data_IF_243403495831
#
_entry.id   IF_243403495831
#
_cell.length_a   1.000
_cell.length_b   1.000
_cell.length_c   1.000
_cell.angle_alpha   90.00
_cell.angle_beta   90.00
_cell.angle_gamma   90.00
#
_symmetry.space_group_name_H-M   'P 1'
#
loop_
_entity.id
_entity.type
_entity.pdbx_description
1 polymer ?
#
# COMPACT_ATOMS: atom_id res chain seq x y z
N UNK A 1 -26.01 -7.69 10.52
CA UNK A 1 -25.15 -8.18 10.28
C UNK A 1 -25.07 -7.26 8.52
N UNK A 2 -24.25 -6.12 7.82
CA UNK A 2 -24.54 -5.95 6.15
C UNK A 2 -24.17 -7.39 5.45
N UNK A 3 -24.88 -7.42 4.33
CA UNK A 3 -24.18 -8.51 3.53
C UNK A 3 -22.59 -7.99 3.12
N UNK A 4 -22.09 -9.29 2.92
CA UNK A 4 -20.81 -8.58 2.79
C UNK A 4 -20.53 -8.27 0.93
N UNK A 5 -21.37 -7.64 0.45
CA UNK A 5 -21.87 -7.12 -1.18
C UNK A 5 -21.42 -5.62 -1.36
N UNK A 6 -21.23 -5.45 -2.39
CA UNK A 6 -21.39 -3.97 -3.28
C UNK A 6 -22.98 -3.53 -3.31
N UNK A 7 -23.07 -1.93 -2.61
CA UNK A 7 -24.41 -1.01 -2.68
C UNK A 7 -24.31 -0.97 -4.14
N UNK A 8 -25.54 -0.61 -4.52
CA UNK A 8 -25.76 -0.43 -5.93
C UNK A 8 -24.60 0.72 -6.46
N UNK A 9 -24.29 1.66 -5.62
CA UNK A 9 -23.63 3.26 -6.12
C UNK A 9 -21.89 2.07 -5.96
N UNK A 10 -21.73 1.31 -5.04
CA UNK A 10 -20.40 0.94 -5.18
C UNK A 10 -20.25 -0.04 -6.30
N UNK A 11 -21.08 -0.59 -6.69
CA UNK A 11 -21.51 -1.40 -8.48
C UNK A 11 -20.95 0.09 -9.16
N UNK A 12 -22.03 0.82 -9.56
CA UNK A 12 -21.80 1.95 -10.19
C UNK A 12 -20.49 2.68 -10.60
N UNK A 13 -19.84 3.16 -8.99
CA UNK A 13 -18.45 3.05 -9.26
C UNK A 13 -16.99 2.14 -9.73
N UNK A 14 -17.58 1.17 -9.14
CA UNK A 14 -16.65 -0.30 -9.67
C UNK A 14 -16.80 -0.21 -11.26
N UNK A 15 -17.92 -0.04 -11.70
CA UNK A 15 -18.38 0.21 -13.35
C UNK A 15 -17.50 1.44 -13.93
N UNK A 16 -17.73 2.17 -13.67
CA UNK A 16 -17.14 3.74 -14.21
C UNK A 16 -15.35 3.75 -14.04
N UNK A 17 -14.85 3.16 -12.85
CA UNK A 17 -13.58 2.89 -12.79
C UNK A 17 -13.25 2.08 -13.59
N UNK A 18 -13.45 0.82 -13.89
CA UNK A 18 -13.57 -0.34 -14.69
C UNK A 18 -13.43 0.28 -16.30
N UNK A 19 -14.22 1.05 -16.76
CA UNK A 19 -14.22 1.96 -17.68
C UNK A 19 -13.26 2.84 -18.21
N UNK A 20 -12.94 3.34 -17.00
CA UNK A 20 -12.00 4.26 -17.05
C UNK A 20 -10.16 3.58 -17.62
N UNK A 21 -10.59 2.93 -17.19
CA UNK A 21 -8.85 1.87 -16.91
C UNK A 21 -8.87 1.29 -18.29
N UNK A 22 -10.25 0.35 -18.73
CA UNK A 22 -10.12 -0.16 -19.75
C UNK A 22 -9.95 1.24 -21.05
N UNK A 23 -10.16 2.36 -21.23
CA UNK A 23 -9.69 3.22 -22.22
C UNK A 23 -8.38 4.18 -22.16
N UNK A 24 -8.16 3.70 -21.06
CA UNK A 24 -6.83 4.52 -21.00
C UNK A 24 -5.82 3.76 -20.17
N UNK A 25 -4.96 2.87 -20.40
CA UNK A 25 -3.91 1.86 -20.04
C UNK A 25 -2.89 2.64 -19.34
N UNK A 26 -2.47 1.97 -18.27
CA UNK A 26 -1.18 2.58 -17.52
C UNK A 26 -1.72 3.72 -16.70
N UNK A 27 -0.51 4.52 -16.82
CA UNK A 27 -0.54 5.70 -16.25
C UNK A 27 -1.44 6.95 -16.64
N UNK A 28 -1.86 7.19 -17.79
CA UNK A 28 -2.99 7.91 -18.47
C UNK A 28 -4.11 7.73 -17.85
N UNK A 29 -4.20 6.83 -16.88
CA UNK A 29 -6.12 6.71 -16.26
C UNK A 29 -6.07 7.77 -14.97
N UNK A 30 -4.73 8.10 -14.66
CA UNK A 30 -4.75 9.07 -12.99
C UNK A 30 -5.83 10.43 -13.53
N UNK A 31 -5.38 10.97 -14.37
CA UNK A 31 -6.37 12.29 -14.49
C UNK A 31 -7.85 12.01 -15.10
N UNK A 32 -8.38 11.12 -15.82
CA UNK A 32 -9.63 10.85 -16.20
C UNK A 32 -9.88 9.69 -14.64
N UNK A 33 -9.22 9.36 -13.75
CA UNK A 33 -9.97 8.85 -12.87
C UNK A 33 -9.96 9.58 -11.45
N UNK A 34 -9.05 10.68 -11.51
CA UNK A 34 -9.11 12.20 -10.05
C UNK A 34 -10.21 13.13 -10.67
N UNK A 35 -10.41 13.08 -12.20
CA UNK A 35 -10.92 14.38 -12.66
C UNK A 35 -12.47 13.88 -12.99
N UNK A 36 -13.26 12.96 -13.20
CA UNK A 36 -14.34 12.27 -14.07
C UNK A 36 -14.63 11.41 -12.87
N UNK A 37 -14.02 10.38 -11.64
CA UNK A 37 -14.57 9.77 -10.82
C UNK A 37 -14.39 10.57 -9.54
N UNK A 38 -13.47 11.19 -9.51
CA UNK A 38 -12.93 11.99 -8.04
C UNK A 38 -12.67 10.92 -7.51
N UNK A 39 -12.15 9.75 -7.76
CA UNK A 39 -10.97 8.42 -7.34
C UNK A 39 -10.01 9.07 -5.76
N UNK A 40 -9.48 9.83 -6.16
CA UNK A 40 -8.47 10.73 -4.88
C UNK A 40 -9.22 11.17 -3.79
N UNK A 41 -10.68 11.82 -4.26
CA UNK A 41 -11.40 13.30 -3.10
C UNK A 41 -12.16 11.58 -2.27
N UNK A 42 -12.04 10.54 -2.59
CA UNK A 42 -13.31 9.41 -1.91
C UNK A 42 -13.15 9.72 -0.17
N UNK A 43 -12.08 9.31 0.58
CA UNK A 43 -11.62 9.36 1.79
C UNK A 43 -11.46 10.37 2.28
N UNK A 44 -11.04 11.34 1.57
CA UNK A 44 -10.73 12.78 1.86
C UNK A 44 -12.19 13.42 2.66
N UNK A 45 -12.15 14.09 3.77
CA UNK A 45 -13.33 15.10 4.00
C UNK A 45 -13.99 15.54 3.36
N UNK A 46 -15.15 16.36 3.56
CA UNK A 46 -15.60 17.54 2.57
C UNK A 46 -15.01 18.43 3.04
N UNK A 47 -14.97 18.83 4.15
CA UNK A 47 -13.59 20.23 4.39
C UNK A 47 -12.91 20.42 4.03
N UNK A 48 -12.29 19.64 3.42
CA UNK A 48 -10.82 19.55 2.68
C UNK A 48 -11.29 19.36 1.45
N UNK A 49 -12.69 19.63 0.53
CA UNK A 49 -12.49 19.55 -0.33
C UNK A 49 -12.93 18.04 -1.03
N UNK A 50 -13.05 17.32 -0.52
CA UNK A 50 -12.76 15.77 -0.72
C UNK A 50 -14.73 15.39 -0.52
N UNK A 51 -14.42 13.71 -0.52
CA UNK A 51 -16.23 13.08 -0.74
C UNK A 51 -16.51 12.77 0.31
N UNK A 52 -15.93 12.82 1.31
CA UNK A 52 -16.12 11.85 2.79
C UNK A 52 -16.57 10.60 2.76
N UNK A 53 -16.02 10.05 1.99
CA UNK A 53 -16.71 8.43 1.71
C UNK A 53 -15.45 7.74 2.65
N UNK A 54 -16.15 6.20 2.54
CA UNK A 54 -15.16 5.26 3.52
C UNK A 54 -13.96 4.70 2.69
N UNK A 55 -13.84 3.22 3.86
CA UNK A 55 -12.53 2.32 3.17
C UNK A 55 -13.76 1.49 2.24
N UNK A 56 -15.03 1.19 1.78
CA UNK A 56 -15.30 0.95 1.23
C UNK A 56 -15.30 0.97 -0.09
N UNK A 57 -15.45 2.45 -0.43
CA UNK A 57 -15.24 2.70 -1.64
C UNK A 57 -13.97 2.84 -2.73
N UNK A 58 -12.71 3.56 -0.82
CA UNK A 58 -11.41 2.96 -1.49
C UNK A 58 -10.99 2.13 -1.89
N UNK A 59 -11.37 0.57 -1.43
CA UNK A 59 -11.50 -0.58 -1.88
C UNK A 59 -12.27 -0.94 -2.78
N UNK A 60 -13.69 -0.66 -3.13
CA UNK A 60 -13.97 -0.45 -4.73
C UNK A 60 -12.82 -0.08 -5.93
N UNK A 61 -12.12 0.76 -5.62
CA UNK A 61 -11.22 2.01 -6.72
C UNK A 61 -9.82 0.83 -6.62
N UNK A 62 -9.54 0.27 -5.63
CA UNK A 62 -8.23 -0.59 -5.48
C UNK A 62 -8.26 -2.23 -6.21
N UNK A 63 -9.91 -2.09 -5.99
CA UNK A 63 -10.16 -3.80 -6.98
C UNK A 63 -9.96 -3.39 -7.73
N UNK A 64 -10.43 -2.38 -8.59
CA UNK A 64 -10.02 -2.46 -9.96
C UNK A 64 -8.86 -2.15 -10.56
N UNK A 65 -8.04 -1.27 -9.64
CA UNK A 65 -6.72 -0.95 -10.10
C UNK A 65 -5.88 -2.46 -9.87
N UNK A 66 -5.71 -3.21 -9.05
CA UNK A 66 -5.53 -4.66 -9.23
C UNK A 66 -5.73 -5.14 -10.20
N UNK A 67 -7.18 -5.48 -10.27
CA UNK A 67 -7.68 -6.27 -11.93
C UNK A 67 -7.27 -6.11 -13.22
N UNK A 68 -6.57 -4.41 -13.39
CA UNK A 68 -6.03 -3.61 -14.43
C UNK A 68 -4.53 -3.54 -14.57
N UNK A 69 -4.03 -4.38 -13.37
CA UNK A 69 -2.36 -4.16 -12.66
C UNK A 69 -1.93 -2.62 -12.79
N UNK A 70 -2.81 -1.95 -12.88
CA UNK A 70 -2.67 -0.12 -12.89
C UNK A 70 -1.18 0.23 -12.27
N UNK A 71 -0.71 1.29 -12.74
CA UNK A 71 0.78 1.59 -11.82
C UNK A 71 0.11 2.83 -11.61
N UNK A 72 -0.81 3.86 -11.56
CA UNK A 72 -1.67 4.81 -10.92
C UNK A 72 -1.02 4.92 -9.71
N UNK A 73 -0.62 6.32 -9.21
CA UNK A 73 0.03 6.49 -8.07
C UNK A 73 -1.18 6.39 -5.98
N UNK A 74 -2.59 6.05 -7.10
CA UNK A 74 -3.22 5.88 -6.24
C UNK A 74 -2.89 5.35 -4.30
N UNK A 75 -2.40 4.09 -4.57
CA UNK A 75 -1.95 3.77 -3.28
C UNK A 75 -1.26 5.10 -2.40
N UNK A 76 -0.21 5.25 -2.96
CA UNK A 76 0.74 6.00 -2.61
C UNK A 76 0.09 7.66 -2.04
N UNK A 77 -0.73 7.81 -2.77
CA UNK A 77 -1.01 9.74 -2.74
C UNK A 77 -2.41 9.43 -2.34
N UNK A 78 -3.26 8.88 -2.70
CA UNK A 78 -4.79 9.04 -2.36
C UNK A 78 -5.04 8.04 -1.03
N UNK A 79 -3.98 7.05 -0.76
CA UNK A 79 -4.36 5.97 0.58
C UNK A 79 -3.13 6.31 1.51
N UNK A 80 -2.13 6.43 0.99
CA UNK A 80 -0.71 6.64 1.84
C UNK A 80 -0.68 8.07 2.50
N UNK A 81 0.00 8.97 1.64
CA UNK A 81 -0.31 9.94 2.13
C UNK A 81 -1.43 11.33 2.73
N UNK A 82 -2.54 11.14 1.76
CA UNK A 82 -3.73 11.43 2.26
C UNK A 82 -3.90 11.17 3.86
N UNK A 83 -4.10 9.53 3.94
CA UNK A 83 -3.98 9.06 5.35
C UNK A 83 -2.97 9.72 6.00
N UNK A 84 -1.99 9.40 5.83
CA UNK A 84 -0.87 10.17 7.00
C UNK A 84 -1.07 11.38 7.17
N UNK A 85 -1.50 12.44 6.03
CA UNK A 85 -2.35 13.83 6.98
C UNK A 85 -3.39 13.98 7.79
N UNK A 86 -4.29 13.12 7.81
CA UNK A 86 -5.56 13.23 8.31
C UNK A 86 -5.06 12.59 9.44
N UNK A 87 -4.16 11.41 9.31
CA UNK A 87 -3.78 10.90 11.27
C UNK A 87 -2.79 11.58 11.41
N UNK A 88 -1.92 12.76 10.91
CA UNK A 88 -1.65 13.79 12.09
C UNK A 88 -1.91 14.78 12.46
N UNK A 89 -3.06 15.02 12.99
CA UNK A 89 -4.29 16.04 13.27
C UNK A 89 -3.82 17.04 12.93
N UNK A 90 -2.72 17.39 12.06
CA UNK A 90 -2.42 18.93 11.52
C UNK A 90 -3.00 19.45 10.66
N UNK A 91 -4.29 20.49 11.28
CA UNK A 91 -5.17 20.87 10.10
C UNK A 91 -4.72 21.97 9.07
N UNK A 92 -3.90 22.31 9.34
CA UNK A 92 -2.93 23.34 8.65
C UNK A 92 -2.64 22.70 7.60
N UNK A 93 -1.71 21.78 7.78
CA UNK A 93 -1.29 20.57 6.53
C UNK A 93 -2.46 20.08 5.36
N UNK A 94 -3.21 19.51 6.55
CA UNK A 94 -4.72 19.12 5.55
C UNK A 94 -5.08 20.03 5.07
N UNK A 95 -5.59 21.20 5.34
CA UNK A 95 -6.17 22.31 4.71
C UNK A 95 -4.97 22.92 3.19
N UNK A 96 -3.58 22.62 4.02
CA UNK A 96 -3.30 23.21 2.42
C UNK A 96 -2.63 21.82 1.73
N UNK A 97 -2.74 20.98 1.84
CA UNK A 97 -2.26 19.59 0.72
C UNK A 97 -3.35 19.02 0.31
N UNK A 98 -4.68 18.89 0.94
CA UNK A 98 -5.69 17.64 1.04
C UNK A 98 -6.36 17.84 -0.18
N UNK A 99 -6.62 19.45 -0.17
CA UNK A 99 -7.79 19.55 -1.87
C UNK A 99 -7.11 19.46 -2.99
N UNK A 100 -5.86 19.81 -3.20
CA UNK A 100 -4.51 19.28 -4.43
C UNK A 100 -4.50 17.78 -4.48
N UNK A 101 -4.31 16.74 -3.25
CA UNK A 101 -4.21 15.84 -3.24
C UNK A 101 -5.63 14.82 -3.78
N UNK A 102 -6.65 15.31 -3.42
CA UNK A 102 -7.91 14.94 -3.68
C UNK A 102 -8.39 15.48 -4.87
N UNK A 103 -8.20 16.49 -5.84
CA UNK A 103 -8.12 17.22 -7.55
C UNK A 103 -7.37 16.09 -8.22
N UNK A 104 -6.17 15.39 -7.78
CA UNK A 104 -5.09 14.63 -8.58
C UNK A 104 -3.93 15.72 -9.20
N UNK A 105 -4.29 17.04 -8.64
CA UNK A 105 -3.17 17.62 -9.52
C UNK A 105 -1.75 18.00 -8.85
N UNK A 106 -1.94 17.54 -7.54
CA UNK A 106 -0.54 17.04 -6.44
C UNK A 106 -0.86 15.26 -6.40
N UNK A 107 0.52 14.64 -6.65
CA UNK A 107 0.78 13.76 -6.46
C UNK A 107 1.57 13.31 -5.12
N UNK A 108 1.40 12.71 -4.30
CA UNK A 108 1.72 13.06 -2.82
C UNK A 108 2.57 11.46 -2.60
N UNK A 109 3.87 11.27 -1.94
CA UNK A 109 4.35 9.75 -1.84
C UNK A 109 4.83 9.97 -0.12
N UNK A 110 4.33 8.82 0.97
CA UNK A 110 5.12 8.61 1.67
C UNK A 110 6.25 8.16 1.91
N UNK A 111 7.33 8.40 2.63
CA UNK A 111 8.84 7.53 2.77
C UNK A 111 8.74 7.27 4.53
N UNK A 112 8.04 5.86 4.43
CA UNK A 112 8.40 4.97 5.57
C UNK A 112 9.46 3.83 5.77
N UNK A 113 9.47 2.77 4.91
CA UNK A 113 10.57 1.63 5.09
C UNK A 113 12.00 2.53 4.77
N UNK A 114 12.80 1.34 5.48
CA UNK A 114 14.20 1.74 5.56
C UNK A 114 14.70 0.13 5.26
N UNK A 115 16.45 0.70 5.00
CA UNK A 115 17.19 -0.68 4.16
C UNK A 115 17.06 -2.01 5.26
N UNK A 116 17.01 -1.61 6.63
CA UNK A 116 17.04 -2.50 7.41
C UNK A 116 15.96 -3.48 7.91
N UNK A 117 15.09 -2.94 7.27
CA UNK A 117 13.71 -3.65 7.44
C UNK A 117 13.31 -4.68 6.55
N UNK A 118 13.54 -6.14 6.71
CA UNK A 118 13.34 -7.27 6.60
C UNK A 118 11.86 -7.41 6.62
N UNK A 119 10.80 -7.38 5.07
CA UNK A 119 9.97 -7.65 5.60
C UNK A 119 9.24 -9.10 5.19
N UNK A 120 10.14 -9.93 5.63
CA UNK A 120 9.85 -11.24 6.38
C UNK A 120 10.17 -11.15 7.88
N UNK A 121 10.74 -10.24 8.74
CA UNK A 121 11.13 -10.05 10.12
C UNK A 121 9.19 -10.17 10.62
N UNK A 122 9.59 -10.65 11.75
CA UNK A 122 8.21 -9.98 12.55
C UNK A 122 7.92 -8.55 12.38
N UNK A 123 6.92 -8.33 12.62
CA UNK A 123 6.69 -6.57 12.07
C UNK A 123 6.87 -5.91 10.73
N UNK A 124 7.28 -6.67 9.88
CA UNK A 124 7.46 -6.02 8.26
C UNK A 124 8.08 -5.16 8.10
N UNK A 125 8.94 -4.40 9.03
CA UNK A 125 9.66 -2.96 9.13
C UNK A 125 9.20 -1.89 9.25
N UNK A 126 7.58 -2.04 9.57
CA UNK A 126 6.74 -1.42 10.04
C UNK A 126 6.49 -0.89 11.37
N UNK A 127 7.87 -1.72 12.13
CA UNK A 127 7.37 -1.07 13.57
C UNK A 127 8.44 0.31 13.64
N UNK A 128 7.79 0.82 14.62
CA UNK A 128 8.78 2.24 15.13
C UNK A 128 10.29 1.42 14.95
N UNK A 129 10.26 1.23 15.35
CA UNK A 129 11.75 0.14 16.02
C UNK A 129 12.34 0.25 14.96
N UNK A 130 11.98 -0.35 13.44
CA UNK A 130 12.89 -0.20 12.52
C UNK A 130 12.79 1.12 11.67
N UNK A 131 12.70 1.95 12.35
CA UNK A 131 13.05 2.94 11.20
C UNK A 131 14.16 3.82 12.25
N UNK A 132 15.78 4.19 11.32
CA UNK A 132 16.85 5.10 11.82
C UNK A 132 16.65 6.17 11.65
N UNK A 133 16.34 6.51 10.44
CA UNK A 133 16.24 7.70 9.97
C UNK A 133 15.90 9.18 10.93
N UNK A 134 16.93 10.39 10.91
CA UNK A 134 16.86 10.87 12.14
C UNK A 134 16.39 11.93 11.48
N UNK A 135 15.89 13.00 12.33
CA UNK A 135 15.69 14.65 12.37
C UNK A 135 15.84 15.46 13.45
N UNK A 136 17.09 16.11 13.08
CA UNK A 136 17.75 17.14 13.77
C UNK A 136 17.11 18.69 13.92
N UNK A 137 16.81 18.89 14.81
CA UNK A 137 15.92 20.50 15.37
C UNK A 137 16.54 21.24 14.91
N UNK A 138 16.73 22.66 14.04
CA UNK A 138 17.19 23.44 13.20
C UNK A 138 16.28 24.93 13.23
N UNK A 139 15.98 25.55 14.28
CA UNK A 139 15.37 26.27 15.02
C UNK A 139 13.79 26.27 14.66
N UNK A 140 13.02 26.72 13.99
CA UNK A 140 11.64 26.52 14.13
C UNK A 140 11.31 25.00 12.93
N UNK A 141 12.27 24.27 12.14
CA UNK A 141 12.14 23.28 11.38
C UNK A 141 13.44 22.42 11.57
N UNK A 142 12.82 21.22 10.73
CA UNK A 142 14.09 19.69 11.10
C UNK A 142 14.73 20.06 9.71
N UNK A 143 16.10 19.20 10.03
CA UNK A 143 16.88 18.43 9.22
C UNK A 143 16.60 16.97 9.24
N UNK A 144 16.08 17.04 8.12
CA UNK A 144 16.05 14.88 7.80
C UNK A 144 17.53 14.37 7.39
N UNK A 145 17.96 13.27 7.70
CA UNK A 145 18.44 12.48 7.32
C UNK A 145 18.49 10.97 7.44
N UNK A 146 19.30 10.43 6.23
CA UNK A 146 18.43 8.74 6.22
C UNK A 146 18.12 8.47 4.70
N UNK A 147 17.95 7.08 4.34
CA UNK A 147 17.30 6.36 3.28
C UNK A 147 16.09 6.10 3.17
N UNK A 148 15.18 5.87 2.77
CA UNK A 148 13.77 5.31 2.70
C UNK A 148 13.87 4.80 1.44
N UNK A 149 12.76 3.44 1.45
CA UNK A 149 12.61 2.83 -0.03
C UNK A 149 11.11 2.41 0.58
N UNK A 150 11.05 1.79 -0.81
CA UNK A 150 9.40 1.35 -1.21
C UNK A 150 9.03 2.24 -1.03
N UNK A 151 9.47 3.32 -1.84
CA UNK A 151 8.58 4.50 -2.04
C UNK A 151 7.47 4.27 -3.00
N UNK A 152 6.40 4.71 -2.83
CA UNK A 152 5.13 4.28 -3.82
C UNK A 152 4.95 5.98 -4.46
N UNK A 153 5.74 6.26 -5.44
CA UNK A 153 5.64 7.67 -5.69
C UNK A 153 4.57 7.79 -7.73
N UNK A 154 4.55 6.64 -7.79
CA UNK A 154 4.57 6.70 -9.58
C UNK A 154 5.58 6.69 -10.35
N UNK A 155 5.56 6.95 -11.38
CA UNK A 155 6.55 6.96 -12.92
C UNK A 155 7.56 7.97 -12.58
N UNK A 156 7.17 9.31 -11.71
CA UNK A 156 7.08 10.74 -11.70
C UNK A 156 7.64 11.06 -10.05
N UNK A 157 9.14 11.98 -9.76
CA UNK A 157 8.92 12.44 -8.11
C UNK A 157 7.71 12.99 -7.97
N UNK A 158 7.24 12.56 -6.68
CA UNK A 158 6.13 13.33 -6.01
C UNK A 158 6.32 15.06 -5.94
N UNK A 159 5.32 15.62 -5.94
CA UNK A 159 5.52 17.04 -5.79
C UNK A 159 5.36 17.40 -4.14
N UNK A 160 4.39 16.01 -3.42
CA UNK A 160 4.15 16.47 -1.94
C UNK A 160 5.00 14.57 -1.79
N UNK A 161 6.27 15.26 -0.55
CA UNK A 161 6.98 14.41 0.12
C UNK A 161 6.50 13.95 1.93
N UNK A 162 6.36 13.39 2.19
CA UNK A 162 5.87 12.86 4.05
C UNK A 162 7.11 11.84 4.41
N UNK A 163 7.86 11.81 5.21
CA UNK A 163 8.63 11.46 5.70
C UNK A 163 8.56 10.62 7.46
N UNK A 164 8.96 9.69 7.84
CA UNK A 164 8.86 9.29 9.00
C UNK A 164 10.62 9.25 9.59
N UNK A 165 10.69 10.10 10.82
CA UNK A 165 12.31 9.85 11.48
C UNK A 165 12.16 10.13 12.58
N UNK A 166 13.31 9.73 13.22
CA UNK A 166 13.27 9.80 14.99
C UNK A 166 13.70 11.19 14.88
N UNK A 167 13.11 11.70 16.21
CA UNK A 167 13.61 12.83 16.89
C UNK A 167 14.63 13.07 17.67
N UNK A 168 16.21 13.40 17.45
CA UNK A 168 16.81 14.00 18.50
C UNK A 168 16.41 13.98 19.46
N UNK A 169 16.77 13.65 21.00
CA UNK A 169 16.12 14.55 21.89
C UNK A 169 16.95 15.67 22.00
N UNK A 170 16.34 17.22 22.35
CA UNK A 170 16.77 18.31 22.54
C UNK A 170 18.19 18.55 23.08
N UNK A 171 19.09 18.65 22.91
CA UNK A 171 20.02 19.36 23.76
C UNK A 171 19.98 19.77 24.92
N UNK A 172 19.94 19.09 25.73
CA UNK A 172 19.78 19.61 27.45
C UNK A 172 20.82 21.00 27.72
N UNK A 173 20.02 21.87 27.70
CA UNK A 173 21.03 22.80 27.95
C UNK A 173 21.59 23.12 29.06
N UNK A 174 21.77 22.09 29.91
CA UNK A 174 22.47 21.64 31.32
C UNK A 174 23.13 20.89 31.62
N UNK A 175 23.01 20.02 30.19
CA UNK A 175 23.98 18.50 30.24
C UNK A 175 25.86 19.12 30.02
N UNK A 176 26.60 18.58 30.83
CA UNK A 176 28.15 19.05 31.13
C UNK A 176 28.66 18.54 29.75
N UNK A 177 29.54 18.92 28.88
CA UNK A 177 29.98 18.32 27.96
C UNK A 177 30.22 16.88 27.73
N UNK A 178 30.31 15.46 27.63
CA UNK A 178 30.12 14.65 27.58
C UNK A 178 31.43 14.33 27.08
N UNK A 179 32.15 13.16 27.87
CA UNK A 179 33.31 12.48 27.73
C UNK A 179 34.01 12.44 26.36
N UNK A 180 34.79 12.61 25.05
CA UNK A 180 35.27 12.44 23.69
C UNK A 180 34.09 11.34 23.10
N UNK A 181 35.09 11.53 21.54
CA UNK A 181 34.54 10.44 20.65
C UNK A 181 34.96 9.06 21.59
N UNK A 182 33.70 8.51 21.77
CA UNK A 182 33.75 6.44 21.62
C UNK A 182 32.61 6.23 23.10
N UNK A 183 32.08 7.48 23.20
CA UNK A 183 30.79 7.33 24.46
C UNK A 183 29.70 7.57 23.65
N UNK A 184 28.63 6.44 23.23
CA UNK A 184 26.95 6.95 23.16
C UNK A 184 26.43 7.74 24.07
N UNK A 185 25.75 8.43 23.75
CA UNK A 185 25.02 8.73 25.01
C UNK A 185 24.37 8.00 25.03
N UNK A 186 23.14 7.88 26.33
CA UNK A 186 22.23 7.11 26.12
C UNK A 186 20.66 7.35 26.05
N UNK A 187 20.92 7.07 24.45
CA UNK A 187 19.32 7.24 23.57
C UNK A 187 18.80 5.84 24.11
N UNK A 188 17.45 6.45 25.05
CA UNK A 188 16.53 5.59 24.86
C UNK A 188 16.32 6.04 23.24
N UNK A 189 15.24 4.75 22.55
CA UNK A 189 14.96 5.09 21.11
C UNK A 189 13.83 6.28 21.24
N UNK A 190 14.82 7.46 20.18
CA UNK A 190 14.10 9.29 19.98
C UNK A 190 12.56 8.54 19.65
N UNK A 191 11.75 9.67 19.94
CA UNK A 191 10.16 9.52 19.56
C UNK A 191 10.15 9.63 17.87
N UNK A 192 9.32 9.05 17.25
CA UNK A 192 9.25 8.42 15.62
C UNK A 192 8.19 10.16 15.90
N UNK A 193 8.50 10.83 14.49
CA UNK A 193 7.79 11.66 13.99
C UNK A 193 7.20 11.90 12.31
N UNK A 194 6.43 12.40 12.38
CA UNK A 194 5.77 12.28 10.93
C UNK A 194 6.02 13.89 10.06
N UNK A 195 6.87 14.05 9.44
CA UNK A 195 7.70 14.91 8.50
C UNK A 195 6.85 15.33 6.79
N UNK A 196 6.94 16.81 6.81
CA UNK A 196 6.87 17.31 5.35
C UNK A 196 8.17 17.48 4.81
N UNK A 197 8.59 16.75 3.81
CA UNK A 197 9.65 17.80 3.09
C UNK A 197 9.15 19.42 2.84
N UNK A 198 10.58 19.91 2.73
CA UNK A 198 10.26 21.50 2.74
C UNK A 198 11.23 21.98 1.28
N UNK A 199 12.10 20.55 0.72
CA UNK A 199 12.77 20.65 -0.28
C UNK A 199 13.00 19.39 -0.91
N UNK A 200 13.52 19.31 -1.98
CA UNK A 200 13.48 18.12 -2.83
C UNK A 200 15.00 16.97 -2.13
N UNK A 201 15.21 15.69 -2.09
CA UNK A 201 15.80 15.07 -1.31
C UNK A 201 16.75 15.19 -2.26
N UNK A 202 17.86 14.67 -1.60
CA UNK A 202 19.36 14.59 -1.93
C UNK A 202 19.46 13.41 -3.24
N UNK A 203 18.60 12.50 -3.55
CA UNK A 203 18.59 11.60 -4.27
C UNK A 203 17.10 11.46 -4.18
N UNK A 204 16.15 11.05 -5.52
CA UNK A 204 15.14 10.35 -5.73
C UNK A 204 15.34 9.40 -6.65
N UNK A 205 15.17 8.07 -6.60
CA UNK A 205 15.65 7.02 -7.74
C UNK A 205 14.42 5.77 -7.89
N UNK A 206 13.97 5.90 -8.85
CA UNK A 206 12.99 4.77 -8.88
C UNK A 206 13.59 3.71 -9.27
N UNK A 207 13.62 2.24 -8.40
CA UNK A 207 13.88 1.01 -8.95
C UNK A 207 13.13 0.11 -10.01
N UNK A 208 14.52 -0.40 -10.47
CA UNK A 208 14.13 -1.83 -11.10
C UNK A 208 13.17 -2.61 -10.35
N UNK A 209 12.28 -2.85 -10.03
CA UNK A 209 11.90 -4.27 -9.61
C UNK A 209 11.37 -5.49 -10.49
N UNK A 210 11.18 -6.74 -9.88
CA UNK A 210 10.37 -8.18 -10.54
C UNK A 210 9.25 -7.30 -10.77
N UNK A 211 8.51 -6.57 -10.51
CA UNK A 211 6.88 -6.12 -10.29
C UNK A 211 7.14 -4.65 -11.02
N UNK A 212 7.15 -4.78 -12.72
CA UNK A 212 7.06 -3.10 -13.06
C UNK A 212 5.81 -2.85 -13.18
N UNK A 213 4.80 -3.08 -12.82
CA UNK A 213 3.46 -3.04 -12.87
C UNK A 213 3.50 -1.42 -11.73
N UNK A 214 4.22 -1.71 -10.48
CA UNK A 214 4.52 -1.08 -9.51
C UNK A 214 5.48 -0.28 -9.32
N UNK A 215 5.99 1.01 -10.10
CA UNK A 215 7.08 1.93 -9.91
C UNK A 215 7.31 1.80 -8.31
N UNK A 216 8.74 1.11 -7.58
CA UNK A 216 9.08 1.74 -5.85
C UNK A 216 10.61 2.71 -6.12
N UNK A 217 10.52 3.78 -5.50
CA UNK A 217 11.56 4.21 -5.52
C UNK A 217 12.35 4.26 -4.06
N UNK A 218 13.89 4.72 -4.15
CA UNK A 218 14.13 5.18 -3.05
C UNK A 218 14.81 6.53 -2.81
N UNK A 219 14.72 6.98 -1.41
CA UNK A 219 15.25 8.55 -0.91
C UNK A 219 16.63 8.22 -0.45
N UNK A 220 17.35 9.37 -0.81
CA UNK A 220 18.14 10.05 0.08
C UNK A 220 17.77 10.88 0.83
N UNK A 221 18.06 11.17 2.07
CA UNK A 221 17.87 12.28 2.69
C UNK A 221 18.98 12.98 3.68
N UNK A 222 19.75 14.22 3.11
CA UNK A 222 21.12 14.64 3.60
C UNK A 222 20.79 15.84 4.31
N UNK A 223 20.41 16.27 5.33
CA UNK A 223 20.14 17.45 6.35
C UNK A 223 19.05 17.73 5.31
N UNK A 224 18.24 17.28 4.96
CA UNK A 224 17.06 17.79 3.73
C UNK A 224 15.88 18.53 5.16
N UNK A 225 15.80 19.79 5.10
CA UNK A 225 14.80 20.60 5.58
C UNK A 225 13.20 19.79 5.50
N UNK A 226 12.44 20.26 6.77
CA UNK A 226 11.14 19.17 6.70
C UNK A 226 10.50 19.94 8.29
N UNK A 227 9.41 19.41 8.29
CA UNK A 227 8.01 20.54 8.99
C UNK A 227 7.92 19.33 9.58
N UNK A 228 7.87 19.24 11.00
CA UNK A 228 7.08 18.56 11.73
C UNK A 228 5.83 18.61 11.54
N UNK A 229 4.76 17.64 11.24
CA UNK A 229 3.27 17.56 11.29
C UNK A 229 3.01 17.02 12.53
N UNK A 230 3.57 15.46 13.20
CA UNK A 230 2.58 15.14 14.09
C UNK A 230 4.49 14.24 15.20
N UNK A 231 4.46 14.70 16.27
CA UNK A 231 5.31 14.35 16.98
C UNK A 231 4.63 12.89 17.66
N UNK A 232 3.90 12.32 17.32
CA UNK A 232 3.12 10.96 17.39
C UNK A 232 3.37 10.12 16.33
N UNK A 233 4.19 10.25 15.46
CA UNK A 233 4.95 9.17 14.39
C UNK A 233 4.51 8.00 14.45
N UNK A 234 4.17 7.24 15.60
CA UNK A 234 4.29 5.44 15.75
C UNK A 234 2.55 5.31 16.05
N UNK A 235 1.68 6.29 16.20
CA UNK A 235 0.21 6.26 16.44
C UNK A 235 -0.17 6.64 14.80
N UNK A 236 0.34 7.49 14.18
CA UNK A 236 0.38 8.07 12.56
C UNK A 236 0.88 6.67 11.89
N UNK A 237 1.84 6.34 11.88
CA UNK A 237 2.74 5.15 11.76
C UNK A 237 1.57 3.90 11.84
N UNK A 238 1.35 3.51 12.96
CA UNK A 238 0.30 2.32 12.90
C UNK A 238 -1.39 2.38 12.09
N UNK A 239 -1.74 3.67 11.56
CA UNK A 239 -2.93 3.77 11.38
C UNK A 239 -2.87 3.93 9.64
N UNK A 240 -1.78 4.10 9.27
CA UNK A 240 -1.59 4.71 7.74
C UNK A 240 -1.11 2.82 7.22
N UNK A 241 -0.45 2.37 8.41
CA UNK A 241 -0.04 0.67 8.40
C UNK A 241 -1.51 -0.14 7.91
N UNK A 242 -2.70 0.20 8.83
CA UNK A 242 -3.32 -0.65 8.72
C UNK A 242 -4.66 -0.12 7.25
N UNK A 243 -4.63 1.04 6.91
CA UNK A 243 -5.34 1.58 5.58
C UNK A 243 -4.28 0.63 4.84
N UNK A 244 -2.96 0.80 4.57
CA UNK A 244 -2.34 0.03 3.48
C UNK A 244 -2.76 -1.07 3.34
N UNK A 245 -2.76 -2.04 4.63
CA UNK A 245 -3.05 -3.39 4.35
C UNK A 245 -4.59 -3.58 3.76
N UNK A 246 -5.48 -2.65 3.95
CA UNK A 246 -6.97 -2.78 3.97
C UNK A 246 -6.63 -2.30 2.41
N UNK A 247 -6.65 -1.40 1.58
CA UNK A 247 -6.44 -1.18 0.34
C UNK A 247 -5.77 -1.94 -0.70
N UNK A 248 -4.66 -2.85 -0.41
CA UNK A 248 -3.72 -3.88 -0.07
C UNK A 248 -4.32 -4.91 -0.96
N UNK A 249 -4.94 -5.19 0.45
CA UNK A 249 -6.44 -6.81 0.43
C UNK A 249 -7.22 -6.70 -0.59
N UNK A 250 -7.89 -5.26 -0.69
CA UNK A 250 -8.68 -4.86 -2.17
C UNK A 250 -7.85 -5.17 -3.24
N UNK A 251 -6.77 -4.54 -3.68
CA UNK A 251 -6.41 -4.95 -4.76
C UNK A 251 -5.55 -5.94 -5.20
N UNK A 252 -5.42 -7.10 -4.27
CA UNK A 252 -5.21 -8.25 -4.33
C UNK A 252 -6.04 -9.58 -4.45
N UNK A 253 -7.34 -9.26 -4.13
CA UNK A 253 -8.76 -9.49 -4.75
C UNK A 253 -9.07 -9.01 -5.85
N UNK A 254 -9.01 -8.12 -6.06
CA UNK A 254 -9.43 -7.79 -7.43
C UNK A 254 -8.25 -8.18 -8.59
N UNK A 255 -7.01 -8.39 -8.65
CA UNK A 255 -6.21 -9.00 -9.52
C UNK A 255 -6.45 -10.71 -9.56
N UNK A 256 -6.69 -11.05 -8.28
CA UNK A 256 -6.86 -12.90 -8.37
C UNK A 256 -8.11 -12.74 -8.82
N UNK A 257 -8.96 -12.28 -8.80
CA UNK A 257 -10.38 -12.53 -9.80
C UNK A 257 -10.17 -12.35 -11.20
N UNK A 258 -9.60 -11.51 -11.58
CA UNK A 258 -8.75 -11.32 -12.80
C UNK A 258 -8.18 -12.62 -13.57
N UNK A 259 -7.19 -12.95 -12.60
CA UNK A 259 -6.46 -13.87 -12.93
C UNK A 259 -6.99 -14.87 -13.05
N UNK A 260 -8.35 -15.33 -12.29
CA UNK A 260 -8.96 -16.75 -12.51
C UNK A 260 -9.76 -16.66 -13.34
N UNK A 261 -10.73 -15.54 -13.85
CA UNK A 261 -11.60 -15.27 -15.12
C UNK A 261 -10.46 -15.61 -16.29
N UNK A 262 -9.48 -15.01 -16.19
CA UNK A 262 -8.32 -15.02 -17.78
C UNK A 262 -8.33 -16.58 -18.11
N UNK A 263 -8.12 -17.54 -16.53
CA UNK A 263 -7.17 -18.80 -16.54
C UNK A 263 -8.84 -20.07 -17.04
N UNK A 264 -9.51 -19.50 -16.39
CA UNK A 264 -11.12 -20.02 -16.96
C UNK A 264 -11.44 -19.83 -18.25
N UNK A 265 -11.30 -18.87 -18.57
CA UNK A 265 -11.80 -18.84 -20.36
C UNK A 265 -10.23 -19.39 -20.86
N UNK A 266 -8.97 -19.34 -20.37
CA UNK A 266 -7.86 -20.34 -21.54
C UNK A 266 -8.39 -21.81 -21.07
N UNK A 267 -8.65 -22.70 -20.05
CA UNK A 267 -8.79 -23.37 -19.80
C UNK A 267 -10.24 -23.75 -20.90
N UNK A 268 -11.37 -23.25 -21.02
CA UNK A 268 -12.27 -23.22 -22.04
C UNK A 268 -12.22 -23.14 -23.38
N UNK A 269 -10.97 -22.77 -24.24
CA UNK A 269 -10.85 -22.37 -24.95
C UNK A 269 -9.37 -23.54 -25.70
N UNK A 270 -8.58 -23.13 -24.67
CA UNK A 270 -7.25 -24.54 -25.49
C UNK A 270 -7.55 -26.09 -24.92
N UNK A 271 -7.48 -26.35 -26.68
CA UNK A 271 -7.86 -28.12 -26.58
C UNK A 271 -6.45 -28.61 -26.54
N UNK A 272 -6.75 -30.09 -25.74
CA UNK A 272 -5.62 -30.51 -25.57
C UNK A 272 -6.42 -32.27 -25.88
N UNK A 273 -5.94 -33.63 -25.85
CA UNK A 273 -5.99 -34.55 -25.97
C UNK A 273 -7.82 -34.39 -26.58
N UNK A 274 -7.57 -33.83 -27.59
CA UNK A 274 -9.15 -33.75 -28.18
C UNK A 274 -10.22 -32.90 -27.98
N UNK A 275 -9.89 -32.15 -26.61
CA UNK A 275 -10.91 -31.86 -26.10
C UNK A 275 -10.27 -30.50 -25.44
N UNK A 276 -11.24 -29.58 -24.93
CA UNK A 276 -10.87 -28.63 -24.14
C UNK A 276 -10.07 -29.16 -22.69
N UNK A 277 -9.31 -28.04 -22.00
CA UNK A 277 -8.56 -29.09 -20.84
C UNK A 277 -9.28 -28.30 -19.79
N UNK A 278 -10.38 -27.53 -19.79
CA UNK A 278 -11.29 -27.59 -18.81
C UNK A 278 -12.43 -28.79 -18.72
N UNK A 279 -12.27 -29.37 -19.29
CA UNK A 279 -13.53 -30.67 -19.56
C UNK A 279 -12.42 -31.61 -18.46
N UNK A 280 -11.31 -31.42 -18.31
CA UNK A 280 -10.98 -32.36 -17.27
C UNK A 280 -11.32 -32.53 -15.72
N UNK A 281 -11.54 -33.21 -15.47
CA UNK A 281 -11.90 -33.20 -13.55
C UNK A 281 -10.71 -32.55 -12.92
N UNK A 282 -9.70 -32.72 -12.97
CA UNK A 282 -8.43 -32.23 -11.95
C UNK A 282 -8.29 -30.79 -12.76
N UNK A 283 -8.61 -30.54 -13.92
CA UNK A 283 -8.56 -28.79 -14.14
C UNK A 283 -9.69 -28.22 -13.10
N UNK A 284 -10.98 -28.65 -13.18
CA UNK A 284 -12.01 -28.21 -12.68
C UNK A 284 -11.68 -27.93 -11.38
N UNK A 285 -11.18 -28.91 -10.61
CA UNK A 285 -11.54 -29.16 -9.16
C UNK A 285 -10.42 -27.64 -8.42
N UNK A 286 -9.03 -27.60 -9.40
CA UNK A 286 -8.27 -26.58 -9.83
C UNK A 286 -8.89 -25.19 -9.24
N UNK A 287 -10.08 -25.23 -10.41
CA UNK A 287 -10.68 -23.92 -10.65
C UNK A 287 -11.74 -23.48 -9.28
N UNK A 288 -12.16 -24.56 -9.19
CA UNK A 288 -13.18 -24.42 -8.12
C UNK A 288 -12.31 -24.41 -6.27
N UNK A 289 -11.14 -24.92 -6.30
CA UNK A 289 -10.31 -24.15 -5.56
C UNK A 289 -10.04 -22.97 -5.65
N UNK A 290 -9.54 -22.58 -6.63
CA UNK A 290 -9.01 -20.96 -6.58
C UNK A 290 -10.49 -19.96 -6.51
N UNK A 291 -11.64 -19.98 -7.06
CA UNK A 291 -13.09 -19.57 -6.94
C UNK A 291 -13.16 -19.72 -5.13
N UNK A 292 -13.02 -20.50 -4.34
CA UNK A 292 -13.05 -20.46 -2.93
C UNK A 292 -12.24 -19.53 -2.87
N UNK A 293 -10.82 -19.50 -2.65
CA UNK A 293 -10.03 -18.94 -2.17
C UNK A 293 -10.27 -17.36 -2.93
N UNK A 294 -10.53 -16.96 -4.24
CA UNK A 294 -10.30 -15.69 -4.33
C UNK A 294 -11.99 -14.65 -3.21
N UNK A 295 -13.05 -16.15 -3.21
CA UNK A 295 -14.48 -15.31 -2.75
C UNK A 295 -13.98 -15.10 -0.87
N UNK A 296 -13.30 -16.37 -0.31
CA UNK A 296 -12.84 -16.31 0.48
C UNK A 296 -12.58 -15.50 1.03
N UNK A 297 -11.01 -14.12 0.23
CA UNK A 297 -9.98 -13.02 0.27
C UNK A 297 -11.05 -11.96 0.28
N UNK A 298 -12.07 -11.95 -0.93
CA UNK A 298 -12.85 -10.79 -1.19
C UNK A 298 -13.96 -10.29 0.30
N UNK A 299 -14.59 -11.35 0.82
CA UNK A 299 -15.13 -11.27 2.24
C UNK A 299 -14.66 -10.86 3.46
N UNK A 300 -13.24 -11.22 3.50
CA UNK A 300 -12.03 -10.58 4.37
C UNK A 300 -11.73 -9.32 3.99
N UNK A 301 -10.92 -8.91 2.51
CA UNK A 301 -11.06 -7.36 2.34
C UNK A 301 -12.76 -6.36 2.54
N UNK A 302 -13.72 -6.99 2.13
CA UNK A 302 -14.69 -6.17 2.23
C UNK A 302 -15.07 -6.18 3.85
N UNK A 303 -14.52 -6.88 4.96
CA UNK A 303 -15.18 -6.97 5.94
C UNK A 303 -13.86 -5.66 6.84
N UNK A 304 -12.61 -5.92 6.37
CA UNK A 304 -11.45 -4.81 6.85
C UNK A 304 -11.79 -3.33 6.43
N UNK A 305 -12.38 -3.46 5.29
CA UNK A 305 -13.07 -1.96 4.46
C UNK A 305 -14.15 -1.04 5.22
N UNK A 306 -15.30 -2.36 5.49
CA UNK A 306 -16.30 -1.84 6.44
C UNK A 306 -16.15 -1.82 7.72
N UNK A 307 -14.96 -2.08 8.44
CA UNK A 307 -14.61 -1.60 9.47
C UNK A 307 -13.59 -0.72 9.50
N UNK A 308 -13.46 0.41 8.68
CA UNK A 308 -12.87 1.06 8.53
C UNK A 308 -11.07 0.81 9.02
N UNK A 309 -10.66 -0.03 7.90
CA UNK A 309 -9.55 -0.54 8.66
C UNK A 309 -8.85 -0.59 9.97
N UNK A 310 -9.80 -1.00 10.66
CA UNK A 310 -9.45 -1.21 12.14
C UNK A 310 -8.67 -2.67 11.99
N UNK A 311 -7.77 -2.37 12.67
CA UNK A 311 -6.35 -2.91 13.25
C UNK A 311 -6.24 -4.88 12.93
N UNK A 312 -7.18 -5.58 13.45
CA UNK A 312 -7.60 -6.72 13.21
C UNK A 312 -8.12 -7.23 12.03
N UNK A 313 -9.36 -6.79 11.69
CA UNK A 313 -9.78 -6.92 10.27
C UNK A 313 -8.56 -6.89 9.46
N UNK A 314 -7.94 -5.65 9.04
CA UNK A 314 -6.87 -4.95 8.33
C UNK A 314 -5.55 -6.46 7.99
N UNK A 315 -5.37 -7.10 9.51
CA UNK A 315 -4.52 -7.66 9.50
C UNK A 315 -4.95 -8.98 8.94
N UNK A 316 -5.75 -9.43 9.37
CA UNK A 316 -6.52 -10.81 8.73
C UNK A 316 -6.66 -10.92 6.57
N UNK A 317 -7.27 -9.87 6.99
CA UNK A 317 -7.44 -9.57 5.49
C UNK A 317 -6.17 -9.38 4.07
N UNK A 318 -4.96 -8.61 5.09
CA UNK A 318 -3.78 -8.28 4.19
C UNK A 318 -2.99 -10.42 4.22
N UNK A 319 -3.08 -10.90 5.27
CA UNK A 319 -2.79 -12.15 5.42
C UNK A 319 -3.44 -12.77 4.19
N UNK A 320 -4.42 -13.19 4.03
CA UNK A 320 -5.14 -13.88 3.27
C UNK A 320 -5.44 -13.42 2.37
N UNK A 321 -5.55 -12.35 1.70
CA UNK A 321 -5.69 -11.92 0.52
C UNK A 321 -4.34 -12.40 -0.81
N UNK A 322 -3.19 -12.03 0.57
CA UNK A 322 -2.22 -11.90 -0.11
C UNK A 322 -1.95 -13.74 -0.46
N UNK A 323 -2.16 -14.74 0.69
CA UNK A 323 -1.71 -15.86 0.29
C UNK A 323 -2.64 -16.07 -1.04
N UNK A 324 -3.93 -16.13 -1.00
CA UNK A 324 -5.21 -16.20 -2.07
C UNK A 324 -4.58 -15.61 -3.42
N UNK A 325 -4.26 -14.35 -3.66
CA UNK A 325 -3.28 -14.11 -5.02
C UNK A 325 -2.33 -14.51 -5.57
N UNK A 326 -1.36 -14.89 -4.70
CA UNK A 326 0.11 -15.66 -4.93
C UNK A 326 -0.57 -17.16 -5.41
N UNK A 327 -1.51 -17.59 -4.70
CA UNK A 327 -1.97 -19.10 -4.88
C UNK A 327 -2.43 -18.61 -6.34
N UNK A 328 -3.25 -18.08 -6.75
CA UNK A 328 -4.38 -18.14 -7.79
C UNK A 328 -3.38 -17.73 -8.62
N UNK A 329 -2.40 -16.61 -8.78
CA UNK A 329 -1.46 -16.46 -9.97
C UNK A 329 -0.25 -17.60 -10.18
N UNK A 330 0.13 -18.24 -9.24
CA UNK A 330 0.88 -19.60 -9.27
C UNK A 330 0.00 -20.47 -10.35
N UNK A 331 -0.93 -20.36 -9.83
CA UNK A 331 -2.27 -21.81 -10.59
C UNK A 331 -2.45 -20.80 -12.07
N UNK A 332 -2.50 -19.64 -12.15
CA UNK A 332 -2.20 -19.27 -13.44
C UNK A 332 -1.58 -19.41 -14.78
N UNK A 333 0.03 -19.38 -14.06
CA UNK A 333 1.35 -19.37 -14.84
C UNK A 333 1.01 -20.95 -15.21
N UNK A 334 0.69 -21.99 -14.10
CA UNK A 334 0.50 -23.54 -14.42
C UNK A 334 -0.69 -24.09 -14.97
N UNK A 335 -1.18 -23.15 -15.06
CA UNK A 335 -2.55 -23.83 -16.31
C UNK A 335 -2.37 -22.95 -17.48
N UNK A 336 -2.00 -22.30 -17.77
CA UNK A 336 -1.40 -21.71 -18.94
C UNK A 336 -0.17 -22.82 -19.83
N UNK A 337 0.52 -23.47 -18.71
CA UNK A 337 1.21 -23.71 -19.43
C UNK A 337 3.12 -22.94 -19.86
N UNK A 338 3.60 -23.40 -21.06
CA UNK A 338 4.88 -22.66 -21.58
C UNK A 338 4.33 -21.06 -21.58
N UNK A 339 3.42 -20.99 -22.30
CA UNK A 339 2.74 -19.86 -22.69
C UNK A 339 2.83 -18.65 -21.68
N UNK A 340 1.87 -19.42 -20.31
CA UNK A 340 2.28 -18.41 -19.14
C UNK A 340 3.60 -17.80 -18.13
N UNK A 341 4.50 -18.29 -19.06
CA UNK A 341 5.63 -17.68 -18.79
C UNK A 341 6.86 -16.69 -19.69
N UNK A 342 5.76 -16.46 -20.90
CA UNK A 342 6.33 -15.46 -22.16
C UNK A 342 6.23 -14.39 -21.41
N UNK A 343 6.91 -13.70 -22.34
CA UNK A 343 6.22 -11.91 -22.73
C UNK A 343 4.70 -11.39 -23.40
N UNK A 344 4.86 -12.77 -23.82
CA UNK A 344 3.66 -12.30 -25.08
C UNK A 344 2.37 -12.74 -24.23
N UNK A 345 2.35 -13.32 -22.76
CA UNK A 345 1.15 -13.34 -21.86
C UNK A 345 0.88 -12.67 -20.78
N UNK A 346 -0.04 -12.43 -20.04
CA UNK A 346 -0.13 -10.92 -18.83
C UNK A 346 -0.35 -12.09 -17.58
N UNK A 347 -0.16 -13.51 -17.72
CA UNK A 347 0.00 -14.74 -16.54
C UNK A 347 1.37 -13.80 -15.93
N UNK A 348 2.74 -13.76 -16.07
CA UNK A 348 3.81 -13.39 -15.57
C UNK A 348 3.50 -11.88 -14.77
N UNK A 349 2.84 -11.26 -15.28
CA UNK A 349 2.96 -9.90 -14.57
C UNK A 349 1.87 -9.98 -13.22
N UNK A 350 0.89 -11.05 -13.59
CA UNK A 350 0.07 -11.25 -12.25
C UNK A 350 0.64 -11.79 -10.93
N UNK A 351 1.72 -12.66 -11.68
CA UNK A 351 2.53 -13.53 -10.38
C UNK A 351 3.88 -12.83 -10.01
N UNK A 352 4.02 -12.05 -10.66
CA UNK A 352 4.86 -10.83 -9.81
C UNK A 352 4.73 -9.88 -9.15
N UNK A 353 3.41 -9.37 -9.76
CA UNK A 353 2.79 -8.15 -9.03
C UNK A 353 2.10 -9.32 -7.31
N UNK A 354 1.29 -10.06 -7.50
CA UNK A 354 0.94 -11.30 -6.46
C UNK A 354 2.23 -11.48 -5.30
N UNK A 355 3.48 -11.56 -5.80
CA UNK A 355 4.57 -11.65 -4.96
C UNK A 355 5.11 -10.34 -4.11
N UNK A 356 5.42 -9.71 -5.24
CA UNK A 356 5.44 -7.84 -4.64
C UNK A 356 4.34 -7.33 -3.49
N UNK A 357 3.30 -7.63 -3.79
CA UNK A 357 2.18 -7.43 -3.25
C UNK A 357 2.29 -8.10 -1.58
N UNK A 358 2.44 -9.67 -2.12
CA UNK A 358 2.39 -10.12 -0.23
C UNK A 358 3.89 -9.71 0.43
N UNK A 359 4.50 -8.93 0.58
CA UNK A 359 5.57 -8.87 1.42
C UNK A 359 5.51 -7.09 1.34
N UNK A 360 5.20 -6.28 0.31
CA UNK A 360 4.94 -5.13 0.76
C UNK A 360 3.47 -4.70 1.80
N UNK A 361 4.04 -3.96 2.84
CA UNK A 361 3.49 -3.63 4.15
C UNK A 361 4.06 -4.72 4.87
N UNK A 362 4.67 -6.22 5.13
CA UNK A 362 4.65 -7.22 5.87
C UNK A 362 3.68 -8.65 5.15
N UNK A 363 4.59 -9.51 5.37
CA UNK A 363 4.46 -10.81 4.56
C UNK A 363 3.39 -11.42 5.19
N UNK A 364 2.59 -11.99 5.17
CA UNK A 364 1.27 -12.80 5.59
C UNK A 364 1.68 -13.34 6.49
N UNK A 365 3.04 -14.04 7.14
CA UNK A 365 3.29 -14.33 7.95
C UNK A 365 3.40 -13.40 9.45
N UNK A 366 3.82 -12.53 9.31
CA UNK A 366 3.80 -10.84 9.87
C UNK A 366 2.78 -10.76 10.31
N UNK A 367 1.79 -10.69 9.25
CA UNK A 367 0.22 -10.21 9.60
C UNK A 367 -0.10 -11.07 10.65
N UNK A 368 -0.34 -12.80 10.40
CA UNK A 368 -1.01 -13.41 11.32
C UNK A 368 -0.22 -13.35 12.47
N UNK A 369 1.04 -13.10 12.89
CA UNK A 369 2.06 -12.73 14.26
C UNK A 369 0.85 -11.31 14.90
N UNK A 370 1.17 -10.88 13.90
CA UNK A 370 -0.07 -9.50 14.58
C UNK A 370 -1.34 -9.79 15.17
N UNK A 371 -1.76 -10.60 14.48
CA UNK A 371 -3.09 -10.68 14.64
C UNK A 371 -3.72 -11.47 16.13
N UNK A 372 -2.75 -12.51 15.88
CA UNK A 372 -2.57 -13.14 17.22
C UNK A 372 -2.06 -12.44 18.23
N UNK A 373 -1.79 -11.34 18.23
CA UNK A 373 -0.98 -10.42 19.70
C UNK A 373 -1.96 -9.55 19.75
N UNK A 374 -2.93 -9.08 18.68
CA UNK A 374 -4.10 -7.88 18.62
C UNK A 374 -5.13 -8.87 19.25
N UNK A 375 -5.36 -10.10 18.91
CA UNK A 375 -6.51 -10.87 20.11
C UNK A 375 -5.99 -11.52 20.66
N UNK A 376 -4.76 -10.94 21.72
CA UNK A 376 -4.79 -11.64 22.76
C UNK A 376 -3.76 -13.16 23.13
N UNK A 377 -3.18 -13.55 22.19
CA UNK A 377 -2.82 -15.20 21.93
C UNK A 377 -1.43 -14.92 22.14
N UNK A 378 -0.88 -14.05 22.28
CA UNK A 378 0.46 -13.69 22.30
C UNK A 378 0.80 -12.33 23.24
N UNK A 379 1.80 -12.27 24.39
CA UNK A 379 2.07 -11.17 24.75
C UNK A 379 2.14 -10.13 23.96
N UNK A 380 1.73 -9.15 23.94
CA UNK A 380 2.01 -7.93 23.75
C UNK A 380 3.43 -7.60 24.09
N UNK A 381 4.06 -7.54 23.24
CA UNK A 381 5.93 -6.79 23.56
C UNK A 381 6.08 -5.39 24.15
#
# INVERSE_FOLDING_TARGET
MRPLELTPEQEELRDAVRAVLARHPGHTAWAPLTAQIGAAALAVPEEYGGLGCGQAEVGVVMAELGRALSPVPYLGSAVLTAGALLASGDREACAKHLPDLAEGTVVGALAWAEAAADPSAPGGGWEPGDLSARAEAAGADWLLTGRKQYVLAGPAEPSLLLAFARMDPAPDPGAAPGPGPGTEPGQGPGRLGLFELLAAPAAFTVRSTMDRTRPLAELTLDRTPARLLSADGAGVLARVRDLACTALAAEQTGAAARALEATVRYAKERVQFGRPIGSFQAVKHRLADLHTAVEGARSLALAAAAADAAPEPAAAAKSACSEAYAYVAGEMIQLHGGVGITWEHEAHEYFKRAHGSALLFGSPAAHRERLAALLGFLPTG
#
